data_IF_204077078551
#
_entry.id   IF_204077078551
#
_cell.length_a   1.000
_cell.length_b   1.000
_cell.length_c   1.000
_cell.angle_alpha   90.00
_cell.angle_beta   90.00
_cell.angle_gamma   90.00
#
_symmetry.space_group_name_H-M   'P 1'
#
loop_
_entity.id
_entity.type
_entity.pdbx_description
1 polymer ?
#
# COMPACT_ATOMS: atom_id res chain seq x y z
N UNK A 1 2.26 -3.41 -9.26
CA UNK A 1 1.04 -3.98 -9.31
C UNK A 1 -0.01 -2.89 -8.24
N UNK A 2 0.81 -3.04 -6.99
CA UNK A 2 0.35 -2.09 -5.89
C UNK A 2 0.05 -0.80 -6.01
N UNK A 3 0.79 0.38 -6.96
CA UNK A 3 0.98 1.62 -7.59
C UNK A 3 -0.08 1.84 -8.57
N UNK A 4 -0.62 0.48 -9.60
CA UNK A 4 -1.85 0.73 -9.90
C UNK A 4 -3.16 0.82 -9.14
N UNK A 5 -3.13 -0.11 -8.67
CA UNK A 5 -4.38 -0.70 -8.03
C UNK A 5 -4.40 1.05 -6.62
N UNK A 6 -3.66 1.60 -6.14
CA UNK A 6 -3.44 3.39 -5.96
C UNK A 6 -3.74 4.11 -6.97
N UNK A 7 -3.42 4.42 -7.99
CA UNK A 7 -3.35 5.35 -9.04
C UNK A 7 -5.00 5.12 -9.62
N UNK A 8 -5.70 3.82 -9.65
CA UNK A 8 -6.70 3.66 -9.87
C UNK A 8 -7.77 3.99 -8.80
N UNK A 9 -7.43 3.79 -7.43
CA UNK A 9 -8.05 4.61 -6.11
C UNK A 9 -8.11 5.57 -6.37
N UNK A 10 -7.35 6.76 -7.24
CA UNK A 10 -7.26 8.10 -7.33
C UNK A 10 -6.62 9.04 -6.30
N UNK A 11 -5.55 8.23 -6.07
CA UNK A 11 -4.21 8.52 -5.33
C UNK A 11 -3.67 10.31 -5.51
N UNK A 12 -3.74 10.60 -7.02
CA UNK A 12 -3.58 11.81 -7.61
C UNK A 12 -4.95 13.05 -7.03
N UNK A 13 -6.15 12.27 -6.59
CA UNK A 13 -6.85 13.34 -6.19
C UNK A 13 -7.35 13.04 -4.25
N UNK A 14 -7.33 11.98 -3.82
CA UNK A 14 -6.75 12.03 -2.44
C UNK A 14 -6.13 10.97 -2.36
N UNK A 15 -5.21 11.51 -1.64
CA UNK A 15 -4.12 10.16 -1.42
C UNK A 15 -4.64 9.59 -0.05
N UNK A 16 -4.91 10.16 0.90
CA UNK A 16 -5.02 8.90 2.08
C UNK A 16 -6.28 8.39 2.15
N UNK A 17 -7.84 8.21 0.96
CA UNK A 17 -8.65 7.64 0.83
C UNK A 17 -8.35 6.45 -0.32
N UNK A 18 -7.19 6.93 -0.85
CA UNK A 18 -6.49 6.08 -1.92
C UNK A 18 -5.84 4.84 -1.15
N UNK A 19 -5.19 5.32 -0.30
CA UNK A 19 -4.20 4.75 0.54
C UNK A 19 -5.22 3.56 1.38
N UNK A 20 -5.97 4.39 2.09
CA UNK A 20 -7.32 2.81 2.50
C UNK A 20 -7.77 2.03 1.82
N UNK A 21 -8.31 2.50 0.36
CA UNK A 21 -8.87 1.65 -0.59
C UNK A 21 -7.68 0.55 -0.60
N UNK A 22 -6.67 1.03 -1.09
CA UNK A 22 -5.59 -0.13 -1.29
C UNK A 22 -5.06 -0.91 -0.60
N UNK A 23 -5.27 -0.93 0.46
CA UNK A 23 -5.08 -1.44 1.94
C UNK A 23 -5.93 -2.61 1.67
N UNK A 24 -7.45 -2.31 1.56
CA UNK A 24 -8.68 -3.19 1.95
C UNK A 24 -8.54 -4.12 0.71
N UNK A 25 -8.20 -3.38 -0.81
CA UNK A 25 -8.27 -4.03 -1.86
C UNK A 25 -6.91 -5.32 -1.74
N UNK A 26 -5.87 -4.93 -1.03
CA UNK A 26 -5.03 -5.78 -1.11
C UNK A 26 -4.90 -7.25 0.51
N UNK A 27 -5.93 -6.59 0.92
CA UNK A 27 -6.27 -7.68 2.09
C UNK A 27 -7.12 -8.45 1.76
N UNK A 28 -8.37 -7.87 1.01
CA UNK A 28 -9.55 -9.09 0.31
C UNK A 28 -8.76 -9.76 -0.68
N UNK A 29 -7.69 -9.32 -1.55
CA UNK A 29 -7.75 -10.06 -2.52
C UNK A 29 -6.14 -10.75 -2.61
N UNK A 30 -5.24 -10.17 -2.28
CA UNK A 30 -3.90 -10.46 -2.03
C UNK A 30 -3.82 -11.80 -0.96
N UNK A 31 -2.80 -12.99 -1.26
CA UNK A 31 -2.19 -13.44 -0.15
C UNK A 31 -1.72 -12.49 0.85
N UNK A 32 -1.48 -13.29 2.10
CA UNK A 32 -0.30 -12.99 3.12
C UNK A 32 0.97 -12.73 2.25
N UNK A 33 1.44 -13.67 1.45
CA UNK A 33 2.77 -13.44 1.22
C UNK A 33 3.09 -12.62 0.17
N UNK A 34 1.92 -12.63 -0.74
CA UNK A 34 2.30 -11.39 -1.58
C UNK A 34 2.20 -10.17 -0.96
N UNK A 35 2.08 -9.62 0.20
CA UNK A 35 1.44 -8.37 0.91
C UNK A 35 2.85 -8.52 1.73
N UNK A 36 3.59 -9.38 2.11
CA UNK A 36 5.04 -9.80 2.89
C UNK A 36 5.90 -9.00 1.84
N UNK A 37 5.58 -9.70 0.52
CA UNK A 37 6.67 -9.42 -0.25
C UNK A 37 6.58 -7.74 -0.93
N UNK A 38 5.65 -7.17 -0.99
CA UNK A 38 5.32 -6.02 -0.74
C UNK A 38 6.08 -4.87 0.51
N UNK A 39 5.91 -5.07 1.37
CA UNK A 39 6.66 -4.79 2.41
C UNK A 39 7.54 -4.98 2.73
N UNK A 40 8.36 -5.67 1.85
CA UNK A 40 9.90 -5.82 1.85
C UNK A 40 10.18 -5.10 0.51
N UNK A 41 9.58 -5.34 -0.42
CA UNK A 41 9.89 -3.90 -1.86
C UNK A 41 9.96 -2.64 -1.48
N UNK A 42 8.84 -2.28 -0.43
CA UNK A 42 9.00 -1.24 0.39
C UNK A 42 10.57 -0.92 1.13
N UNK A 43 11.43 -1.35 1.92
CA UNK A 43 12.62 -1.44 2.09
C UNK A 43 13.26 -0.98 1.10
N UNK A 44 13.19 -1.52 0.06
CA UNK A 44 14.34 -1.43 -0.70
C UNK A 44 14.51 0.20 -1.82
N UNK A 45 15.40 0.31 -2.03
CA UNK A 45 15.07 2.04 -2.44
C UNK A 45 15.03 1.65 -4.19
N UNK A 46 15.42 0.26 -4.80
CA UNK A 46 15.39 0.82 -6.39
C UNK A 46 14.15 0.89 -7.09
N UNK A 47 13.17 0.31 -5.89
CA UNK A 47 11.47 0.30 -6.54
C UNK A 47 11.13 1.53 -6.02
N UNK A 48 10.31 2.07 -6.76
CA UNK A 48 9.50 3.32 -6.23
C UNK A 48 8.27 2.69 -6.26
N UNK A 49 7.79 3.11 -4.80
CA UNK A 49 6.32 2.91 -4.93
C UNK A 49 5.60 4.11 -4.92
N UNK A 50 4.16 3.89 -4.97
CA UNK A 50 3.09 5.39 -5.25
C UNK A 50 3.44 5.88 -3.81
N UNK A 51 3.01 6.38 -3.36
CA UNK A 51 3.10 8.00 -2.37
C UNK A 51 1.67 7.16 -1.26
N UNK A 52 0.64 6.68 -2.31
CA UNK A 52 -0.66 6.16 -1.38
C UNK A 52 -0.10 4.74 -1.18
N UNK A 53 0.81 3.89 -1.76
CA UNK A 53 1.30 2.76 -0.83
C UNK A 53 1.92 3.16 0.15
N UNK A 54 3.06 3.72 0.21
CA UNK A 54 3.61 4.40 1.16
C UNK A 54 2.74 4.69 2.57
N UNK A 55 1.89 5.27 1.98
CA UNK A 55 1.52 5.82 3.30
C UNK A 55 0.38 4.68 3.76
N UNK A 56 0.11 3.88 3.50
CA UNK A 56 -0.69 2.60 3.89
C UNK A 56 0.21 1.47 4.36
N UNK A 57 1.16 1.05 3.88
CA UNK A 57 2.32 0.71 4.88
C UNK A 57 2.56 1.40 5.90
N UNK A 58 2.74 2.46 6.22
CA UNK A 58 2.70 3.40 7.36
C UNK A 58 1.98 3.08 8.31
N UNK A 59 0.66 3.30 8.05
CA UNK A 59 -0.60 3.23 8.09
C UNK A 59 -0.71 1.70 9.40
N UNK A 60 -0.36 0.57 8.81
CA UNK A 60 -0.45 -0.71 8.80
C UNK A 60 0.61 -0.80 9.91
N UNK A 61 1.66 -0.59 9.82
CA UNK A 61 2.89 -0.40 10.63
C UNK A 61 2.51 0.11 12.63
N UNK A 62 1.56 1.49 11.91
CA UNK A 62 1.27 1.99 13.12
C UNK A 62 0.06 1.64 14.14
N UNK A 63 -0.47 0.27 13.30
CA UNK A 63 -1.98 -0.08 14.05
C UNK A 63 -1.24 -1.28 14.55
N UNK A 64 -0.14 -2.07 14.27
CA UNK A 64 0.42 -3.26 14.78
C UNK A 64 1.48 -2.86 16.14
N UNK A 65 1.54 -1.62 16.71
CA UNK A 65 1.84 -0.89 17.55
C UNK A 65 1.20 -0.51 18.63
N UNK A 66 -0.22 -0.63 18.65
CA UNK A 66 -1.24 -0.29 19.99
C UNK A 66 -1.63 -0.86 20.49
#
# INVERSE_FOLDING_TARGET
>A
MANQIALNFGEKRNLTEAARKTGEHLEKFWTRAMREKLSIEAADSEVPLSPAVNLMLEQQRGQIGS
#
